data_IF_067594733675
#
_entry.id   IF_067594733675
#
_cell.length_a   1.000
_cell.length_b   1.000
_cell.length_c   1.000
_cell.angle_alpha   90.00
_cell.angle_beta   90.00
_cell.angle_gamma   90.00
#
_symmetry.space_group_name_H-M   'P 1'
#
loop_
_entity.id
_entity.type
_entity.pdbx_description
1 polymer ?
#
# COMPACT_ATOMS: atom_id res chain seq x y z
N UNK A 1 33.02 10.34 -27.32
CA UNK A 1 32.96 10.81 -26.47
C UNK A 1 33.69 9.37 -24.98
N UNK A 2 35.30 9.86 -24.68
CA UNK A 2 36.08 9.08 -24.17
C UNK A 2 36.57 9.15 -22.89
N UNK A 3 36.06 8.53 -21.98
CA UNK A 3 36.26 8.70 -20.43
C UNK A 3 37.94 7.91 -20.22
N UNK A 4 38.27 8.60 -19.85
CA UNK A 4 40.11 8.37 -19.57
C UNK A 4 39.90 7.39 -18.29
N UNK A 5 40.52 6.73 -18.43
CA UNK A 5 40.66 5.55 -16.68
C UNK A 5 41.92 6.34 -16.78
N UNK A 6 42.09 6.71 -15.55
CA UNK A 6 43.37 7.27 -15.20
C UNK A 6 44.02 6.14 -13.87
N UNK A 7 45.62 6.27 -14.83
CA UNK A 7 46.35 5.08 -14.02
C UNK A 7 46.09 5.21 -12.59
N UNK A 8 46.27 4.06 -12.04
CA UNK A 8 46.17 4.30 -10.24
C UNK A 8 47.66 3.98 -9.89
N UNK A 9 47.95 5.20 -9.21
CA UNK A 9 49.26 5.04 -8.57
C UNK A 9 49.73 3.41 -7.66
N UNK A 10 50.74 3.00 -7.65
CA UNK A 10 50.96 1.93 -6.26
C UNK A 10 50.93 3.32 -5.37
N UNK A 11 50.24 2.62 -4.21
CA UNK A 11 50.21 3.11 -2.61
C UNK A 11 51.67 2.63 -2.33
N UNK A 12 52.85 3.92 -2.08
CA UNK A 12 53.61 3.33 -1.11
C UNK A 12 53.14 3.67 0.36
N UNK A 13 53.30 2.26 0.66
CA UNK A 13 53.51 2.36 2.41
C UNK A 13 54.50 2.83 2.65
N UNK A 14 54.20 4.23 3.20
CA UNK A 14 55.33 5.33 4.39
C UNK A 14 55.57 4.05 5.59
N UNK A 15 56.62 3.61 5.80
CA UNK A 15 57.09 2.78 6.63
C UNK A 15 56.84 3.73 7.90
N UNK A 16 55.54 3.67 8.83
CA UNK A 16 55.32 4.31 9.71
C UNK A 16 56.10 3.53 10.96
N UNK A 17 56.58 4.34 11.97
CA UNK A 17 57.58 4.16 12.80
C UNK A 17 56.87 3.20 13.85
N UNK A 18 57.23 2.33 14.03
CA UNK A 18 56.38 1.47 14.77
C UNK A 18 56.32 2.00 16.36
N UNK A 19 54.82 1.26 16.67
CA UNK A 19 54.66 1.85 18.54
C UNK A 19 55.52 1.66 19.20
N UNK A 20 55.66 2.56 20.04
CA UNK A 20 56.92 2.84 20.88
C UNK A 20 56.99 1.44 22.17
N UNK A 21 55.63 0.67 21.99
CA UNK A 21 55.44 -0.42 22.74
C UNK A 21 55.60 -1.94 22.34
N UNK A 22 55.59 -1.70 20.43
CA UNK A 22 56.78 -2.80 19.69
C UNK A 22 58.11 -2.76 20.04
N UNK A 23 58.38 -1.50 19.98
CA UNK A 23 59.75 -1.18 19.69
C UNK A 23 60.96 -1.38 20.99
N UNK A 24 59.95 -1.35 22.11
CA UNK A 24 60.17 -1.63 23.41
C UNK A 24 60.36 -3.20 23.90
N UNK A 25 59.38 -4.13 23.39
CA UNK A 25 58.98 -5.24 23.10
C UNK A 25 59.80 -5.93 22.59
N UNK A 26 60.26 -5.57 21.19
CA UNK A 26 61.07 -5.90 20.18
C UNK A 26 62.95 -6.09 20.61
N UNK A 27 63.13 -5.08 21.76
CA UNK A 27 64.31 -4.80 22.65
C UNK A 27 64.39 -5.74 23.98
N UNK A 28 63.07 -6.19 24.60
CA UNK A 28 63.15 -7.22 25.55
C UNK A 28 63.21 -8.56 25.14
N UNK A 29 62.71 -8.88 23.69
CA UNK A 29 62.83 -10.06 23.25
C UNK A 29 64.50 -9.58 22.81
N UNK A 30 65.17 -9.23 22.19
CA UNK A 30 66.89 -9.27 21.92
C UNK A 30 67.52 -9.47 22.92
N UNK A 31 67.36 -9.30 24.49
CA UNK A 31 67.75 -9.60 25.69
C UNK A 31 67.51 -10.41 26.34
N UNK A 32 66.16 -11.44 26.11
CA UNK A 32 66.10 -13.06 25.98
C UNK A 32 66.96 -13.48 25.03
N UNK A 33 68.08 -14.00 25.16
CA UNK A 33 68.81 -14.96 25.03
C UNK A 33 68.21 -16.45 24.77
N UNK A 34 66.92 -16.18 24.21
CA UNK A 34 66.61 -17.72 23.80
C UNK A 34 66.69 -17.90 22.19
N UNK A 35 67.81 -18.43 22.60
CA UNK A 35 68.39 -19.42 21.28
C UNK A 35 67.40 -21.33 21.51
N UNK A 36 65.84 -20.96 22.14
CA UNK A 36 65.17 -21.98 21.39
C UNK A 36 65.44 -22.29 20.03
N UNK A 37 66.11 -23.09 19.42
CA UNK A 37 66.58 -24.15 18.16
C UNK A 37 65.13 -24.34 17.70
N UNK A 38 63.90 -23.98 18.43
CA UNK A 38 62.68 -24.39 17.55
C UNK A 38 61.62 -23.17 17.35
N UNK A 39 61.79 -21.86 17.61
CA UNK A 39 62.01 -20.75 17.17
C UNK A 39 61.98 -19.91 16.05
N UNK A 40 62.69 -20.41 15.39
CA UNK A 40 62.57 -20.00 14.03
C UNK A 40 61.94 -20.92 13.11
N UNK A 41 61.86 -22.24 13.24
CA UNK A 41 60.81 -23.03 12.98
C UNK A 41 59.46 -23.23 13.24
N UNK A 42 59.68 -22.62 14.59
CA UNK A 42 57.60 -22.05 14.50
C UNK A 42 57.61 -21.26 13.60
N UNK A 43 58.17 -20.16 13.86
CA UNK A 43 57.88 -18.51 12.72
C UNK A 43 57.83 -18.89 11.32
N UNK A 44 58.22 -19.96 11.06
CA UNK A 44 58.70 -20.06 9.54
C UNK A 44 57.33 -21.32 9.32
N UNK A 45 56.63 -22.06 10.48
CA UNK A 45 55.63 -22.79 10.01
C UNK A 45 54.33 -22.08 10.11
N UNK A 46 54.09 -21.31 11.12
CA UNK A 46 53.08 -19.78 10.57
C UNK A 46 53.14 -19.09 9.90
N UNK A 47 53.90 -18.74 8.98
CA UNK A 47 54.37 -17.59 7.81
C UNK A 47 53.97 -18.88 7.01
N UNK A 48 54.15 -20.04 6.67
CA UNK A 48 53.78 -21.08 5.68
C UNK A 48 52.24 -21.13 6.03
N UNK A 49 51.53 -21.15 7.44
CA UNK A 49 50.50 -21.45 7.06
C UNK A 49 49.30 -20.40 7.14
N UNK A 50 49.78 -19.22 7.62
CA UNK A 50 49.01 -17.56 6.82
C UNK A 50 49.49 -17.22 5.34
N UNK A 51 50.36 -18.09 4.74
CA UNK A 51 50.68 -18.08 3.06
C UNK A 51 49.58 -18.71 2.62
N UNK A 52 49.51 -19.67 2.92
CA UNK A 52 48.45 -20.76 2.40
C UNK A 52 47.15 -20.88 2.47
N UNK A 53 46.50 -19.98 3.85
CA UNK A 53 45.45 -19.32 4.13
C UNK A 53 45.29 -18.05 3.26
N UNK A 54 45.91 -17.03 2.74
CA UNK A 54 46.34 -16.12 2.07
C UNK A 54 45.46 -16.63 0.72
N UNK A 55 46.79 -17.49 0.37
CA UNK A 55 46.21 -17.95 -1.14
C UNK A 55 44.81 -19.02 -1.20
N UNK A 56 44.34 -19.51 -0.17
CA UNK A 56 43.33 -20.56 -0.36
C UNK A 56 41.94 -19.48 -0.03
N UNK A 57 42.19 -17.87 0.30
CA UNK A 57 41.49 -16.58 0.66
C UNK A 57 40.54 -17.10 2.50
N UNK A 58 40.88 -18.60 2.92
CA UNK A 58 40.26 -18.35 4.12
C UNK A 58 41.26 -17.92 5.37
N UNK A 59 40.40 -16.78 5.45
CA UNK A 59 40.52 -15.66 6.64
C UNK A 59 40.17 -15.57 7.61
N UNK A 60 40.52 -15.02 8.57
CA UNK A 60 40.00 -14.49 9.74
C UNK A 60 37.84 -14.58 9.66
N UNK A 61 38.22 -13.33 8.20
CA UNK A 61 36.94 -12.46 7.66
C UNK A 61 36.13 -13.21 6.61
N UNK A 62 36.79 -14.60 6.70
CA UNK A 62 35.86 -16.02 5.39
C UNK A 62 34.46 -16.17 6.56
N UNK A 63 34.90 -16.12 7.63
CA UNK A 63 33.72 -16.73 8.74
C UNK A 63 32.57 -15.48 8.97
N UNK A 64 33.16 -14.12 9.33
CA UNK A 64 32.07 -13.04 8.87
C UNK A 64 31.48 -12.85 7.86
N UNK A 65 32.19 -13.14 6.98
CA UNK A 65 31.65 -12.69 5.46
C UNK A 65 30.50 -13.25 4.96
N UNK A 66 30.58 -15.10 5.10
CA UNK A 66 29.77 -15.78 5.66
C UNK A 66 28.30 -15.67 6.57
N UNK A 67 28.81 -14.84 7.50
CA UNK A 67 27.61 -14.74 8.29
C UNK A 67 27.19 -13.55 7.91
N UNK A 68 27.89 -12.58 7.68
CA UNK A 68 27.08 -10.90 6.89
C UNK A 68 26.47 -11.76 5.55
N UNK A 69 26.60 -12.26 4.80
CA UNK A 69 25.72 -12.85 3.71
C UNK A 69 24.90 -13.73 3.49
N UNK A 70 25.03 -14.49 5.17
CA UNK A 70 23.60 -15.24 5.65
C UNK A 70 22.69 -13.51 6.26
N UNK A 71 22.97 -13.34 6.49
CA UNK A 71 22.12 -11.80 7.25
C UNK A 71 21.79 -11.09 6.56
N UNK A 72 22.37 -10.72 5.27
CA UNK A 72 22.55 -10.04 4.36
C UNK A 72 20.77 -10.83 3.03
N UNK A 73 20.92 -12.34 3.06
CA UNK A 73 20.10 -12.83 2.42
C UNK A 73 18.59 -12.74 3.47
N UNK A 74 18.89 -12.82 4.55
CA UNK A 74 17.64 -13.17 5.78
C UNK A 74 16.86 -11.66 5.38
N UNK A 75 17.91 -10.38 5.26
CA UNK A 75 17.21 -8.95 5.55
C UNK A 75 16.43 -9.01 4.20
N UNK A 76 16.96 -9.33 2.75
CA UNK A 76 16.78 -9.25 1.60
C UNK A 76 15.18 -10.20 1.50
N UNK A 77 15.13 -11.38 2.01
CA UNK A 77 14.00 -11.88 2.26
C UNK A 77 13.00 -11.56 2.71
N UNK A 78 13.06 -10.74 4.42
CA UNK A 78 12.18 -9.62 4.77
C UNK A 78 11.74 -9.15 4.23
N UNK A 79 12.56 -7.67 3.48
CA UNK A 79 12.08 -6.96 2.61
C UNK A 79 11.36 -6.99 1.51
N UNK A 80 10.95 -8.15 1.28
CA UNK A 80 10.76 -8.93 -0.46
C UNK A 80 9.53 -8.96 -0.03
N UNK A 81 9.03 -9.67 1.42
CA UNK A 81 7.93 -9.97 2.07
C UNK A 81 6.79 -8.97 2.72
N UNK A 82 8.33 -7.77 3.48
CA UNK A 82 7.45 -6.63 3.34
C UNK A 82 7.07 -5.89 1.95
N UNK A 83 7.86 -5.93 0.80
CA UNK A 83 7.36 -5.22 -0.12
C UNK A 83 6.01 -5.95 -1.06
N UNK A 84 6.20 -7.18 -0.60
CA UNK A 84 4.86 -8.14 -1.37
C UNK A 84 3.70 -7.64 -0.57
N UNK A 85 3.74 -7.57 0.82
CA UNK A 85 2.43 -6.91 1.72
C UNK A 85 1.93 -5.70 1.30
N UNK A 86 3.28 -5.09 0.62
CA UNK A 86 2.73 -3.92 0.05
C UNK A 86 2.18 -3.67 -0.87
N UNK A 87 2.35 -4.36 -1.47
CA UNK A 87 2.00 -4.51 -2.74
C UNK A 87 0.41 -5.13 -2.98
N UNK A 88 0.15 -5.86 -2.19
CA UNK A 88 -1.31 -6.77 -1.95
C UNK A 88 -1.98 -5.72 -1.43
N UNK A 89 -1.79 -5.05 0.08
CA UNK A 89 -2.56 -3.82 0.46
C UNK A 89 -2.75 -2.72 -0.88
N UNK A 90 -1.77 -2.50 -1.33
CA UNK A 90 -2.24 -1.18 -2.43
C UNK A 90 -3.04 -1.67 -3.46
N UNK A 91 -3.14 -2.47 -3.76
CA UNK A 91 -4.37 -3.68 -4.49
C UNK A 91 -5.38 -3.34 -4.28
N UNK A 92 -5.91 -3.95 -3.24
CA UNK A 92 -6.78 -3.95 -2.31
C UNK A 92 -7.65 -2.89 -2.39
N UNK A 93 -6.83 -1.82 -1.68
CA UNK A 93 -7.20 -0.45 -1.73
C UNK A 93 -7.48 0.23 -3.04
N UNK A 94 -6.98 0.19 -4.04
CA UNK A 94 -7.50 0.81 -5.18
C UNK A 94 -8.69 -0.04 -5.97
N UNK A 95 -8.77 -0.88 -5.42
CA UNK A 95 -9.98 -2.02 -5.68
C UNK A 95 -11.50 -1.63 -5.10
N UNK A 96 -11.01 -1.12 -3.65
CA UNK A 96 -12.09 -0.83 -3.37
C UNK A 96 -12.44 0.89 -3.13
N UNK A 97 -11.60 1.17 -3.34
CA UNK A 97 -11.77 2.80 -4.23
C UNK A 97 -12.85 2.95 -5.37
N UNK A 98 -12.02 1.71 -6.22
CA UNK A 98 -13.16 1.38 -7.59
C UNK A 98 -14.26 1.16 -7.20
N UNK A 99 -14.99 0.95 -6.01
CA UNK A 99 -15.92 -0.38 -5.95
C UNK A 99 -16.48 0.97 -5.39
N UNK A 100 -16.53 1.63 -4.29
CA UNK A 100 -16.68 3.05 -3.87
C UNK A 100 -17.39 4.26 -4.82
N UNK A 101 -15.96 4.44 -6.51
CA UNK A 101 -16.57 5.10 -7.09
C UNK A 101 -17.73 4.83 -7.58
N UNK A 102 -17.62 3.50 -8.07
CA UNK A 102 -18.73 2.95 -8.61
C UNK A 102 -20.09 3.15 -8.11
N UNK A 103 -20.39 3.00 -6.85
CA UNK A 103 -21.53 2.66 -6.24
C UNK A 103 -21.49 4.26 -6.00
N UNK A 104 -20.80 5.46 -5.73
CA UNK A 104 -20.83 6.70 -6.08
C UNK A 104 -21.53 7.39 -6.90
N UNK A 105 -20.91 6.57 -8.01
CA UNK A 105 -21.51 7.45 -9.53
C UNK A 105 -23.15 6.73 -9.52
N UNK A 106 -23.07 5.48 -9.04
CA UNK A 106 -24.69 5.08 -9.24
C UNK A 106 -25.60 5.86 -8.22
N UNK A 107 -25.45 5.71 -6.89
CA UNK A 107 -25.96 6.64 -6.43
C UNK A 107 -26.28 8.22 -6.61
N UNK A 108 -25.40 8.43 -7.27
CA UNK A 108 -25.51 10.02 -7.92
C UNK A 108 -26.41 10.01 -8.96
N UNK A 109 -26.24 9.29 -9.87
CA UNK A 109 -26.98 9.23 -10.90
C UNK A 109 -29.11 8.57 -10.52
N UNK A 110 -29.05 8.10 -9.56
CA UNK A 110 -30.11 7.76 -9.02
C UNK A 110 -30.72 9.44 -8.20
N UNK A 111 -29.91 10.16 -7.66
CA UNK A 111 -30.50 11.09 -6.96
C UNK A 111 -30.54 12.20 -7.89
N UNK A 112 -29.93 12.33 -9.06
CA UNK A 112 -29.98 13.40 -10.15
C UNK A 112 -32.04 13.03 -10.74
N UNK A 113 -32.03 11.72 -10.91
CA UNK A 113 -33.05 11.76 -11.61
C UNK A 113 -34.05 12.00 -10.06
N UNK A 114 -34.33 11.46 -9.39
CA UNK A 114 -35.57 11.67 -8.05
C UNK A 114 -35.43 13.57 -8.21
N UNK A 115 -34.33 13.81 -8.22
CA UNK A 115 -34.63 15.80 -8.32
C UNK A 115 -34.97 15.64 -9.35
N UNK A 116 -34.71 15.78 -10.28
CA UNK A 116 -35.30 16.18 -11.36
C UNK A 116 -36.98 15.50 -11.08
N UNK A 117 -37.56 14.28 -10.58
CA UNK A 117 -38.89 14.26 -10.64
C UNK A 117 -39.78 15.56 -9.68
N UNK A 118 -39.11 15.62 -8.56
CA UNK A 118 -38.84 16.38 -7.61
C UNK A 118 -39.42 17.99 -8.11
N UNK A 119 -38.56 18.54 -9.00
CA UNK A 119 -38.43 19.81 -9.76
C UNK A 119 -39.36 19.80 -10.61
N UNK A 120 -39.43 18.66 -11.25
CA UNK A 120 -40.64 18.75 -12.43
C UNK A 120 -41.86 18.78 -12.02
N UNK A 121 -42.47 18.09 -10.57
CA UNK A 121 -43.99 18.14 -9.67
C UNK A 121 -44.07 19.90 -9.39
N UNK A 122 -43.06 20.19 -8.28
CA UNK A 122 -43.32 21.39 -7.87
C UNK A 122 -43.13 22.70 -9.15
N UNK A 123 -42.49 22.97 -10.19
CA UNK A 123 -43.04 23.32 -10.97
C UNK A 123 -44.42 23.14 -12.01
N UNK A 124 -44.77 22.15 -11.66
CA UNK A 124 -46.12 22.27 -11.69
C UNK A 124 -46.97 22.23 -10.70
N UNK A 125 -47.03 22.12 -9.87
CA UNK A 125 -47.83 22.08 -8.68
C UNK A 125 -48.20 20.89 -8.29
N UNK A 126 -47.58 19.84 -8.71
CA UNK A 126 -48.16 18.83 -8.81
C UNK A 126 -47.97 17.90 -7.33
N UNK A 127 -48.88 17.56 -6.74
CA UNK A 127 -49.06 16.41 -5.33
C UNK A 127 -47.84 15.30 -5.57
N UNK A 128 -46.76 15.41 -5.12
CA UNK A 128 -46.09 14.04 -5.27
C UNK A 128 -46.38 13.06 -4.57
N UNK A 129 -47.38 12.96 -3.11
CA UNK A 129 -47.52 12.00 -2.95
C UNK A 129 -49.25 11.42 -2.88
N UNK A 130 -49.38 10.34 -2.79
CA UNK A 130 -50.60 9.60 -2.71
C UNK A 130 -51.00 8.94 -1.15
N UNK A 131 -51.64 8.09 -1.25
CA UNK A 131 -52.21 7.49 0.47
C UNK A 131 -51.45 6.26 0.66
N UNK A 132 -50.76 6.30 -0.29
CA UNK A 132 -49.35 4.66 -0.17
C UNK A 132 -47.52 5.25 -0.36
N UNK A 133 -47.22 4.82 0.14
CA UNK A 133 -45.45 4.80 -0.37
C UNK A 133 -44.79 3.60 -0.88
N UNK A 134 -45.64 2.55 -1.47
CA UNK A 134 -45.66 1.35 -2.04
C UNK A 134 -45.53 1.38 -3.56
N UNK A 135 -44.43 1.03 -4.42
CA UNK A 135 -43.82 0.70 -5.32
C UNK A 135 -45.41 0.16 -5.99
N UNK A 136 -45.40 0.46 -7.27
CA UNK A 136 -47.21 0.14 -8.17
C UNK A 136 -47.97 -0.32 -7.69
N UNK A 137 -48.03 0.49 -6.62
CA UNK A 137 -49.67 0.90 -5.98
C UNK A 137 -50.50 1.85 -6.58
N UNK A 138 -51.48 1.58 -6.59
CA UNK A 138 -52.97 2.40 -7.57
C UNK A 138 -52.56 3.88 -7.25
N UNK A 139 -52.78 4.11 -5.66
CA UNK A 139 -52.65 5.46 -5.34
C UNK A 139 -51.12 5.83 -4.29
N UNK A 140 -50.03 5.55 -4.92
CA UNK A 140 -49.00 6.05 -4.53
C UNK A 140 -48.38 7.30 -5.29
N UNK A 141 -49.08 8.58 -5.14
CA UNK A 141 -48.59 9.88 -5.97
C UNK A 141 -48.05 9.59 -7.25
N UNK A 142 -47.94 10.92 -7.86
CA UNK A 142 -47.17 11.24 -8.93
C UNK A 142 -45.86 10.46 -8.72
N UNK A 143 -44.82 11.61 -7.46
CA UNK A 143 -43.72 11.39 -7.64
C UNK A 143 -43.36 9.47 -7.95
N UNK A 144 -44.11 8.55 -7.34
CA UNK A 144 -43.47 6.58 -7.02
C UNK A 144 -44.22 6.61 -8.87
N UNK A 145 -45.10 7.39 -9.13
CA UNK A 145 -45.34 6.97 -10.82
C UNK A 145 -44.52 7.04 -11.44
N UNK A 146 -43.88 8.57 -11.48
CA UNK A 146 -42.87 8.69 -12.36
C UNK A 146 -41.68 7.90 -12.28
N UNK A 147 -41.43 7.77 -11.03
CA UNK A 147 -40.13 6.39 -10.98
C UNK A 147 -40.45 5.54 -11.67
N UNK A 148 -41.92 4.94 -11.63
CA UNK A 148 -42.13 3.56 -12.13
C UNK A 148 -42.01 3.53 -13.65
N UNK A 149 -42.56 4.72 -14.00
CA UNK A 149 -42.47 5.14 -15.81
C UNK A 149 -41.10 4.88 -16.05
N UNK A 150 -40.24 5.71 -15.24
CA UNK A 150 -38.70 6.13 -15.48
C UNK A 150 -37.77 4.26 -15.52
N UNK A 151 -38.18 3.31 -14.60
CA UNK A 151 -37.77 2.21 -14.43
C UNK A 151 -38.37 1.51 -15.60
N UNK A 152 -38.97 1.80 -16.64
CA UNK A 152 -38.94 0.92 -17.54
C UNK A 152 -38.12 1.36 -18.81
N UNK A 153 -37.57 2.46 -19.26
CA UNK A 153 -36.47 3.29 -20.07
C UNK A 153 -35.43 3.44 -19.38
N UNK A 154 -35.53 4.47 -18.20
CA UNK A 154 -34.11 4.22 -17.84
C UNK A 154 -32.81 2.87 -16.99
N UNK A 155 -32.48 2.78 -17.34
CA UNK A 155 -31.54 1.15 -16.96
C UNK A 155 -31.13 1.88 -15.73
N UNK A 156 -30.57 2.92 -14.89
CA UNK A 156 -30.06 3.26 -13.73
C UNK A 156 -31.62 2.91 -12.68
N UNK A 157 -32.92 3.74 -13.06
CA UNK A 157 -33.87 3.77 -12.00
C UNK A 157 -34.44 1.98 -12.48
N UNK A 158 -34.53 1.71 -13.53
CA UNK A 158 -34.98 0.18 -13.69
C UNK A 158 -34.17 -1.13 -12.68
N UNK A 159 -32.68 -0.75 -12.46
CA UNK A 159 -31.73 -1.13 -10.97
C UNK A 159 -32.40 -0.91 -9.74
N UNK A 160 -33.01 0.37 -9.94
CA UNK A 160 -32.72 0.82 -8.34
C UNK A 160 -34.28 0.15 -7.76
N UNK A 161 -35.27 0.16 -8.75
CA UNK A 161 -36.51 -0.38 -8.41
C UNK A 161 -36.22 -2.04 -8.13
N UNK A 162 -35.67 -2.72 -9.06
CA UNK A 162 -35.38 -4.21 -8.80
C UNK A 162 -34.53 -4.25 -7.55
N UNK A 163 -33.23 -3.43 -6.76
CA UNK A 163 -33.29 -3.74 -6.05
C UNK A 163 -34.14 -3.49 -4.67
N UNK A 164 -34.81 -2.40 -4.97
CA UNK A 164 -35.83 -2.04 -3.72
C UNK A 164 -36.83 -3.90 -3.71
N UNK A 165 -37.29 -4.07 -5.05
CA UNK A 165 -38.20 -4.92 -4.62
C UNK A 165 -37.72 -6.32 -4.47
N UNK A 166 -36.40 -6.56 -4.46
CA UNK A 166 -35.63 -7.95 -3.66
C UNK A 166 -35.71 -7.70 -2.44
N UNK A 167 -35.44 -6.73 -2.12
CA UNK A 167 -35.73 -6.29 -0.30
C UNK A 167 -36.38 -6.59 -0.04
N UNK A 168 -37.47 -6.05 0.13
CA UNK A 168 -39.03 -6.56 0.37
C UNK A 168 -39.20 -7.72 0.54
N UNK A 169 -39.04 -8.23 -0.93
CA UNK A 169 -39.07 -10.17 -0.59
C UNK A 169 -38.00 -10.87 0.04
N UNK A 170 -36.94 -10.63 0.40
CA UNK A 170 -36.28 -10.88 1.23
C UNK A 170 -36.04 -10.51 2.74
N UNK A 171 -37.19 -9.60 3.21
CA UNK A 171 -37.16 -9.22 4.56
C UNK A 171 -35.33 -8.27 5.07
N UNK A 172 -34.36 -8.35 4.13
CA UNK A 172 -33.49 -7.91 4.65
C UNK A 172 -33.73 -6.44 4.90
N UNK A 173 -33.18 -5.76 5.81
CA UNK A 173 -33.30 -4.66 6.58
C UNK A 173 -32.08 -3.36 5.54
N UNK A 174 -32.65 -3.34 4.26
CA UNK A 174 -31.60 -2.35 3.56
C UNK A 174 -32.16 -0.97 3.52
N UNK A 175 -31.97 0.01 4.49
CA UNK A 175 -32.66 1.23 4.99
C UNK A 175 -32.72 2.47 3.56
N UNK A 176 -32.33 2.57 2.67
CA UNK A 176 -32.12 3.77 2.23
C UNK A 176 -32.53 3.24 0.88
N UNK A 177 -33.80 3.81 0.27
CA UNK A 177 -33.91 3.99 -1.47
C UNK A 177 -34.14 5.09 -1.61
N UNK A 178 -34.24 6.26 -0.69
CA UNK A 178 -34.47 7.75 -0.86
C UNK A 178 -35.98 7.76 -1.73
N UNK A 179 -36.97 6.77 -1.86
CA UNK A 179 -38.00 6.85 -2.31
C UNK A 179 -38.90 7.57 -1.16
N UNK A 180 -38.86 7.41 -0.11
CA UNK A 180 -39.76 7.50 0.71
C UNK A 180 -39.81 8.91 0.94
N UNK A 181 -41.10 9.41 1.64
CA UNK A 181 -41.45 10.97 1.44
C UNK A 181 -40.51 11.36 2.79
N UNK A 182 -40.49 11.09 3.69
CA UNK A 182 -38.96 11.86 4.64
C UNK A 182 -38.12 11.89 3.88
N UNK A 183 -37.59 11.35 3.30
CA UNK A 183 -36.24 11.73 1.97
C UNK A 183 -36.97 12.66 1.13
N UNK A 184 -37.84 12.71 0.35
CA UNK A 184 -38.48 13.88 -0.09
C UNK A 184 -38.54 14.62 0.59
N UNK A 185 -38.69 15.19 1.65
CA UNK A 185 -39.30 16.05 2.91
C UNK A 185 -37.46 16.80 2.96
N UNK A 186 -36.47 16.19 3.15
CA UNK A 186 -35.17 16.59 3.43
C UNK A 186 -34.31 17.34 2.12
N UNK A 187 -34.89 16.65 1.05
CA UNK A 187 -34.42 17.25 -0.34
C UNK A 187 -35.37 18.07 -0.46
N UNK A 188 -36.48 18.60 -0.48
CA UNK A 188 -36.99 19.64 -0.63
C UNK A 188 -36.33 20.90 0.23
N UNK A 189 -36.34 20.55 1.25
CA UNK A 189 -35.71 21.34 2.65
C UNK A 189 -34.53 21.87 1.92
N UNK A 190 -33.22 21.09 1.60
CA UNK A 190 -31.89 21.40 1.14
C UNK A 190 -31.78 21.85 -0.18
N UNK A 191 -33.18 21.53 -1.12
CA UNK A 191 -33.36 22.54 -2.72
C UNK A 191 -33.80 23.78 -1.88
N UNK A 192 -34.92 24.74 -1.25
CA UNK A 192 -34.98 25.61 -0.89
C UNK A 192 -33.93 26.74 -0.17
N UNK A 193 -33.56 25.50 0.68
CA UNK A 193 -32.41 26.49 1.71
C UNK A 193 -31.04 26.55 0.54
N UNK A 194 -30.52 25.89 -0.70
CA UNK A 194 -29.73 26.31 -1.41
C UNK A 194 -30.09 27.40 -2.61
N UNK A 195 -31.37 27.42 -2.71
CA UNK A 195 -32.21 28.21 -3.97
C UNK A 195 -32.69 29.44 -3.60
N UNK A 196 -32.83 30.22 -2.35
CA UNK A 196 -33.26 31.30 -1.49
C UNK A 196 -32.47 31.78 -0.48
N UNK A 197 -30.76 32.00 -0.91
CA UNK A 197 -30.11 32.30 0.23
C UNK A 197 -29.72 34.00 -1.08
#
# INVERSE_FOLDING_TARGET
>A
MDIRIGKVRPVRFKSTKLPRFIEKRWKELDQLQIHDEKLPRFIEKRWKELDQRLKNRNTIDDHLQAVLDTETEYWRNVLTRIISIIKLLSRQCLYLQAVLDTETEYWRNVLTRIISIIKLLSRQCLALRGSTEKLYAPDNGHFLKLVEVLAEYDIVMKEHVRKIKYEHQTNKNWSVTYLSNTVQDEIITLMGSHLFK
#
